data_IF_924536724303
#
_entry.id   IF_924536724303
#
_cell.length_a   1.000
_cell.length_b   1.000
_cell.length_c   1.000
_cell.angle_alpha   90.00
_cell.angle_beta   90.00
_cell.angle_gamma   90.00
#
_symmetry.space_group_name_H-M   'P 1'
#
loop_
_entity.id
_entity.type
_entity.pdbx_description
1 polymer ?
#
# COMPACT_ATOMS: atom_id res chain seq x y z
N UNK A 1 -4.42 -11.65 -18.78
CA UNK A 1 -3.94 -12.91 -19.66
C UNK A 1 -5.63 -13.28 -19.86
N UNK A 2 -6.24 -12.83 -21.01
CA UNK A 2 -7.68 -13.17 -20.96
C UNK A 2 -7.65 -14.14 -21.78
N UNK A 3 -6.86 -15.29 -21.94
CA UNK A 3 -7.16 -16.38 -22.32
C UNK A 3 -7.16 -17.37 -21.13
N UNK A 4 -6.97 -16.95 -19.95
CA UNK A 4 -6.19 -18.39 -18.96
C UNK A 4 -7.03 -17.34 -17.78
N UNK A 5 -7.68 -15.87 -17.69
CA UNK A 5 -8.34 -15.56 -16.71
C UNK A 5 -9.77 -14.27 -17.69
N UNK A 6 -10.68 -15.12 -18.31
CA UNK A 6 -11.19 -14.09 -18.90
C UNK A 6 -12.41 -13.20 -18.52
N UNK A 7 -12.68 -13.34 -16.70
CA UNK A 7 -13.58 -12.82 -16.32
C UNK A 7 -13.06 -12.12 -15.02
N UNK A 8 -11.66 -11.88 -14.87
CA UNK A 8 -10.94 -11.43 -13.41
C UNK A 8 -10.10 -10.38 -14.05
N UNK A 9 -9.79 -9.00 -13.08
CA UNK A 9 -8.47 -8.52 -13.59
C UNK A 9 -7.20 -9.06 -13.27
N UNK A 10 -6.53 -9.58 -13.59
CA UNK A 10 -5.21 -10.08 -13.34
C UNK A 10 -3.56 -9.11 -13.70
N UNK A 11 -4.34 -7.67 -13.91
CA UNK A 11 -3.12 -6.77 -13.98
C UNK A 11 -4.10 -5.29 -13.51
N UNK A 12 -3.39 -4.54 -13.03
CA UNK A 12 -3.65 -3.36 -12.88
C UNK A 12 -2.62 -2.24 -12.12
N UNK A 13 -2.85 -0.79 -12.87
CA UNK A 13 -2.00 0.43 -13.03
C UNK A 13 -3.26 1.04 -11.98
N UNK A 14 -3.06 1.73 -10.99
CA UNK A 14 -3.83 2.64 -10.76
C UNK A 14 -3.21 3.50 -10.37
N UNK A 15 -3.37 5.17 -10.67
CA UNK A 15 -2.56 6.23 -9.83
C UNK A 15 -3.76 7.16 -9.66
N UNK A 16 -3.36 7.46 -8.00
CA UNK A 16 -4.08 8.15 -7.42
C UNK A 16 -3.67 9.62 -7.60
N UNK A 17 -4.20 10.77 -7.87
CA UNK A 17 -3.70 12.23 -7.81
C UNK A 17 -4.32 12.76 -6.90
N UNK A 18 -3.56 13.42 -6.17
CA UNK A 18 -3.91 14.65 -4.96
C UNK A 18 -3.24 15.69 -4.69
N UNK A 19 -3.71 17.16 -4.48
CA UNK A 19 -3.61 18.53 -5.17
C UNK A 19 -1.89 18.96 -4.51
N UNK A 20 -0.94 17.71 -3.65
CA UNK A 20 0.26 17.92 -3.01
C UNK A 20 0.79 16.92 -3.54
N UNK A 21 0.06 15.43 -4.24
CA UNK A 21 1.15 14.26 -4.22
C UNK A 21 0.23 13.30 -5.58
N UNK A 22 1.25 12.36 -5.75
CA UNK A 22 0.71 10.95 -6.81
C UNK A 22 1.13 10.00 -5.82
N UNK A 23 0.29 8.95 -6.60
CA UNK A 23 0.27 7.64 -5.90
C UNK A 23 0.38 6.42 -6.98
N UNK A 24 1.21 5.98 -7.48
CA UNK A 24 1.14 4.82 -8.21
C UNK A 24 1.60 3.21 -7.58
N UNK A 25 0.07 2.61 -7.85
CA UNK A 25 -0.07 1.08 -7.79
C UNK A 25 -0.36 0.34 -8.51
N UNK A 26 0.75 -0.58 -8.68
CA UNK A 26 1.35 -1.70 -9.87
C UNK A 26 1.01 -2.93 -9.06
N UNK A 27 -0.27 -3.91 -9.57
CA UNK A 27 -0.31 -5.13 -9.41
C UNK A 27 -0.22 -6.16 -10.40
N UNK A 28 0.36 -6.78 -10.10
CA UNK A 28 0.16 -8.32 -11.27
C UNK A 28 0.28 -9.65 -10.35
N UNK A 29 -0.60 -10.20 -11.46
CA UNK A 29 -0.34 -11.87 -10.95
C UNK A 29 0.15 -12.57 -12.16
N UNK A 30 0.48 -11.39 -13.08
CA UNK A 30 1.38 -12.06 -13.97
C UNK A 30 2.77 -12.65 -14.38
N UNK A 31 3.70 -11.84 -13.12
CA UNK A 31 5.04 -11.44 -12.92
C UNK A 31 5.61 -12.80 -12.44
N UNK A 32 6.14 -12.86 -13.42
CA UNK A 32 7.26 -14.59 -12.80
C UNK A 32 8.03 -14.82 -11.32
N UNK A 33 7.73 -13.18 -10.86
CA UNK A 33 8.35 -13.44 -9.49
C UNK A 33 7.49 -12.74 -8.54
N UNK A 34 7.40 -13.03 -7.61
CA UNK A 34 6.31 -12.00 -6.55
C UNK A 34 7.41 -11.00 -5.97
N UNK A 35 6.69 -9.81 -5.76
CA UNK A 35 7.66 -8.57 -5.58
C UNK A 35 6.29 -7.24 -4.74
N UNK A 36 7.14 -7.25 -3.71
CA UNK A 36 6.21 -6.48 -2.68
C UNK A 36 7.54 -5.40 -1.98
N UNK A 37 7.20 -4.43 -3.19
CA UNK A 37 8.47 -3.16 -2.55
C UNK A 37 7.26 -2.16 -2.81
N UNK A 38 8.26 -0.87 -1.94
CA UNK A 38 7.33 0.58 -2.35
C UNK A 38 8.45 1.54 -2.15
N UNK A 39 8.01 2.61 -2.78
CA UNK A 39 8.70 3.75 -2.81
C UNK A 39 8.23 4.94 -2.47
N UNK A 40 8.81 5.64 -1.66
CA UNK A 40 8.54 7.32 -1.09
C UNK A 40 8.91 8.29 -1.34
N UNK A 41 8.75 9.05 -2.17
CA UNK A 41 9.88 10.11 -2.25
C UNK A 41 8.89 11.72 -2.12
N UNK A 42 10.16 12.21 -1.49
CA UNK A 42 9.45 13.45 -1.08
C UNK A 42 10.36 14.45 -1.36
N UNK A 43 10.46 16.03 -0.84
CA UNK A 43 11.36 17.40 -1.20
C UNK A 43 12.29 16.77 -0.42
N UNK A 44 12.78 16.13 0.88
CA UNK A 44 13.90 16.54 1.10
C UNK A 44 14.52 14.85 1.14
N UNK A 45 14.13 14.39 0.28
CA UNK A 45 14.46 13.12 -0.05
C UNK A 45 13.82 11.66 -0.07
N UNK A 46 14.20 10.66 0.19
CA UNK A 46 13.41 9.00 -0.24
C UNK A 46 13.71 8.32 0.43
N UNK A 47 12.68 7.22 0.47
CA UNK A 47 12.53 5.99 1.21
C UNK A 47 12.27 5.16 0.59
N UNK A 48 13.09 3.73 0.04
CA UNK A 48 12.45 3.12 -0.88
C UNK A 48 12.47 1.54 0.39
N UNK A 49 11.52 0.59 -0.17
CA UNK A 49 11.40 -0.56 0.83
C UNK A 49 11.67 -1.64 -0.51
N UNK A 50 12.70 -2.38 -0.71
CA UNK A 50 12.95 -3.22 -2.00
C UNK A 50 12.15 -5.01 -1.09
N UNK A 51 12.11 -4.44 -0.15
CA UNK A 51 11.62 -6.00 0.66
C UNK A 51 11.04 -6.29 2.08
N UNK A 52 10.90 -6.76 2.54
CA UNK A 52 10.79 -7.33 4.32
C UNK A 52 10.99 -6.45 4.81
N UNK A 53 12.73 -6.44 5.19
CA UNK A 53 13.65 -6.25 5.94
C UNK A 53 14.78 -4.96 5.73
N UNK A 54 14.51 -4.58 4.65
CA UNK A 54 15.43 -3.44 4.02
C UNK A 54 14.71 -2.04 3.94
N UNK A 55 15.20 -0.77 4.27
CA UNK A 55 14.78 0.23 4.06
C UNK A 55 16.24 0.90 3.29
N UNK A 56 16.30 1.60 2.42
CA UNK A 56 17.08 2.44 1.33
C UNK A 56 16.67 3.98 1.89
N UNK A 57 17.38 5.03 2.90
CA UNK A 57 17.06 6.10 3.11
C UNK A 57 18.33 6.62 2.30
N UNK A 58 17.47 8.27 1.58
CA UNK A 58 18.49 9.23 0.98
C UNK A 58 18.03 10.73 1.43
N UNK A 59 18.33 11.35 2.39
CA UNK A 59 17.68 12.78 2.77
C UNK A 59 18.73 13.53 1.94
N UNK A 60 18.44 15.14 1.76
CA UNK A 60 18.94 16.06 1.34
C UNK A 60 19.95 16.28 1.69
N UNK A 61 20.09 16.31 3.41
CA UNK A 61 21.19 17.04 3.85
C UNK A 61 23.08 15.69 3.60
N UNK A 62 22.45 14.39 3.13
CA UNK A 62 23.47 13.48 2.92
C UNK A 62 23.06 12.71 1.64
N UNK A 63 24.43 13.24 0.82
CA UNK A 63 23.97 12.68 -0.63
C UNK A 63 24.54 10.97 -0.73
N UNK A 64 24.75 10.98 0.60
CA UNK A 64 24.53 9.03 0.43
C UNK A 64 23.40 8.31 0.88
N UNK A 65 23.21 7.29 0.13
CA UNK A 65 22.23 6.70 0.40
C UNK A 65 22.48 5.67 1.28
N UNK A 66 21.79 5.30 2.75
CA UNK A 66 21.84 4.48 3.71
C UNK A 66 21.17 3.51 3.78
N UNK A 67 21.35 1.96 3.82
CA UNK A 67 20.54 1.12 4.17
C UNK A 67 20.59 0.58 5.67
N UNK A 68 19.01 0.11 5.93
CA UNK A 68 18.85 0.07 7.47
C UNK A 68 18.12 -1.04 7.40
N UNK A 69 18.50 -2.13 8.01
CA UNK A 69 17.75 -3.31 8.01
C UNK A 69 17.09 -3.31 9.10
N UNK A 70 15.42 -3.97 9.17
CA UNK A 70 14.96 -3.94 10.03
C UNK A 70 14.18 -5.21 10.43
N UNK A 71 13.92 -5.51 11.99
CA UNK A 71 13.95 -6.88 12.35
C UNK A 71 12.45 -6.94 12.94
N UNK A 72 12.41 -7.78 12.24
CA UNK A 72 10.28 -8.07 13.33
C UNK A 72 10.26 -7.83 14.77
N UNK A 73 11.40 -7.45 15.41
CA UNK A 73 11.51 -6.83 16.85
C UNK A 73 11.33 -5.49 16.43
N UNK A 74 11.68 -4.87 15.81
CA UNK A 74 11.15 -3.26 15.61
C UNK A 74 10.12 -2.72 15.09
N UNK A 75 9.22 -3.78 14.07
CA UNK A 75 7.96 -3.59 13.66
C UNK A 75 7.01 -4.24 14.90
N UNK A 76 6.13 -3.53 15.48
CA UNK A 76 5.66 -4.14 16.23
C UNK A 76 4.30 -4.62 15.76
N UNK A 77 3.96 -5.23 14.27
CA UNK A 77 2.79 -5.98 14.19
C UNK A 77 2.45 -7.16 14.71
N UNK A 78 1.10 -7.85 14.41
CA UNK A 78 1.18 -9.14 15.32
C UNK A 78 1.06 -9.81 14.01
N UNK A 79 1.44 -11.11 13.94
CA UNK A 79 1.76 -12.07 13.64
C UNK A 79 1.10 -12.52 12.65
N UNK A 80 -0.58 -12.42 13.03
CA UNK A 80 -1.81 -12.53 12.58
C UNK A 80 -2.85 -11.72 12.76
N UNK A 81 -3.95 -11.97 11.58
CA UNK A 81 -5.11 -11.25 11.95
C UNK A 81 -6.25 -11.36 12.99
N UNK A 82 -6.22 -12.72 12.88
CA UNK A 82 -7.11 -13.44 13.74
C UNK A 82 -6.65 -12.90 15.36
N UNK A 83 -5.21 -12.81 15.90
CA UNK A 83 -4.72 -12.40 17.39
C UNK A 83 -4.92 -11.23 17.77
N UNK A 84 -5.02 -10.10 16.52
CA UNK A 84 -5.11 -9.12 16.38
C UNK A 84 -6.91 -8.53 16.76
N UNK A 85 -7.63 -9.33 16.02
CA UNK A 85 -8.80 -9.22 15.84
C UNK A 85 -9.61 -9.81 17.33
N UNK A 86 -8.90 -10.73 18.13
CA UNK A 86 -9.10 -11.48 19.76
C UNK A 86 -9.31 -10.24 20.32
N UNK A 87 -7.79 -9.48 20.77
CA UNK A 87 -7.28 -8.63 21.76
C UNK A 87 -8.44 -7.12 21.13
N UNK A 88 -8.40 -7.00 20.16
CA UNK A 88 -9.48 -5.49 19.74
C UNK A 88 -10.93 -6.11 20.66
N UNK A 89 -11.37 -7.31 19.91
CA UNK A 89 -12.66 -7.65 20.53
C UNK A 89 -12.58 -7.82 22.33
N UNK A 90 -11.73 -8.36 23.00
CA UNK A 90 -11.40 -8.72 24.32
C UNK A 90 -11.42 -7.09 24.94
N UNK A 91 -10.91 -6.32 24.12
CA UNK A 91 -10.74 -4.44 24.56
C UNK A 91 -9.11 -4.86 25.28
N UNK A 92 -8.27 -5.38 25.12
CA UNK A 92 -6.69 -5.24 25.24
C UNK A 92 -6.17 -4.20 24.44
N UNK A 93 -6.82 -4.14 23.22
CA UNK A 93 -6.03 -2.77 22.38
C UNK A 93 -7.58 -2.09 21.45
N UNK A 94 -7.17 -0.75 21.81
CA UNK A 94 -7.71 -0.29 21.00
C UNK A 94 -7.12 0.04 19.28
N UNK A 95 -8.33 0.15 18.44
CA UNK A 95 -7.96 0.50 16.60
C UNK A 95 -8.16 1.72 17.03
N UNK A 96 -6.72 2.42 16.50
CA UNK A 96 -6.37 4.09 15.78
C UNK A 96 -7.33 4.25 15.38
N UNK A 97 -8.32 5.53 15.08
CA UNK A 97 -8.83 5.86 14.03
C UNK A 97 -7.67 6.11 12.49
N UNK A 98 -8.16 6.01 11.50
CA UNK A 98 -7.39 5.84 10.47
C UNK A 98 -6.07 4.70 10.23
N UNK A 99 -6.35 4.44 11.80
CA UNK A 99 -4.75 3.34 11.63
C UNK A 99 -5.30 2.20 10.37
N UNK A 100 -3.97 1.10 10.61
CA UNK A 100 -4.19 0.46 9.32
C UNK A 100 -5.13 -0.76 8.91
N UNK A 101 -5.51 -1.05 10.32
CA UNK A 101 -6.16 -1.79 10.61
C UNK A 101 -7.73 -1.46 11.03
N UNK A 102 -8.24 -0.35 10.58
CA UNK A 102 -9.71 0.69 11.25
C UNK A 102 -10.35 0.61 9.88
N UNK A 103 -11.35 0.41 10.43
CA UNK A 103 -12.49 -0.10 9.39
C UNK A 103 -13.00 1.51 8.48
N UNK A 104 -12.85 2.47 8.97
CA UNK A 104 -12.46 4.01 8.00
C UNK A 104 -11.56 3.77 6.90
N UNK A 105 -10.39 3.31 7.32
CA UNK A 105 -9.18 2.79 6.16
C UNK A 105 -9.05 2.08 5.26
N UNK A 106 -10.31 0.72 5.93
CA UNK A 106 -10.63 -0.55 4.71
C UNK A 106 -11.76 -0.11 4.10
N UNK A 107 -12.46 0.57 4.19
CA UNK A 107 -13.71 1.51 3.65
C UNK A 107 -13.09 2.39 2.48
N UNK A 108 -12.05 3.33 2.86
CA UNK A 108 -11.38 4.14 1.77
C UNK A 108 -10.33 3.42 1.00
N UNK A 109 -10.02 2.34 1.35
CA UNK A 109 -9.30 1.64 0.32
C UNK A 109 -10.69 0.78 -0.49
N UNK A 110 -11.61 0.38 -0.26
CA UNK A 110 -12.83 -0.20 -1.12
C UNK A 110 -13.37 0.29 -2.07
N UNK A 111 -13.33 2.08 -1.61
CA UNK A 111 -13.82 2.73 -2.13
C UNK A 111 -12.93 3.89 -3.62
N UNK A 112 -11.59 3.54 -3.50
CA UNK A 112 -10.33 3.16 -4.14
C UNK A 112 -10.43 2.96 -5.36
N UNK A 113 -10.63 1.19 -4.65
CA UNK A 113 -11.00 0.17 -5.79
C UNK A 113 -11.78 0.18 -6.59
N UNK A 114 -13.14 0.47 -6.07
CA UNK A 114 -14.30 0.92 -6.90
C UNK A 114 -14.18 1.63 -7.97
N UNK A 115 -13.21 2.76 -7.56
CA UNK A 115 -13.47 3.96 -8.46
C UNK A 115 -12.44 3.59 -9.51
N UNK A 116 -11.38 3.19 -8.84
CA UNK A 116 -10.22 2.36 -10.11
C UNK A 116 -11.20 1.47 -11.27
N UNK A 117 -11.90 0.77 -11.11
CA UNK A 117 -12.57 -0.04 -11.65
C UNK A 117 -13.27 0.52 -12.37
N UNK A 118 -13.95 1.65 -12.12
CA UNK A 118 -15.04 2.61 -12.69
C UNK A 118 -13.97 3.03 -14.06
N UNK A 119 -12.98 3.69 -13.24
CA UNK A 119 -11.87 4.56 -14.10
C UNK A 119 -11.18 3.46 -15.41
N UNK A 120 -11.67 2.11 -15.10
CA UNK A 120 -10.85 1.28 -16.31
C UNK A 120 -11.77 1.36 -16.76
N UNK A 121 -13.31 0.70 -16.63
CA UNK A 121 -14.37 0.49 -17.59
C UNK A 121 -14.67 1.99 -18.37
N UNK A 122 -14.79 3.40 -17.77
CA UNK A 122 -14.94 4.00 -18.37
C UNK A 122 -13.89 4.84 -19.28
N UNK A 123 -12.98 4.96 -19.06
CA UNK A 123 -11.58 5.40 -19.70
C UNK A 123 -11.44 6.68 -19.10
N UNK A 124 -12.23 6.98 -17.89
CA UNK A 124 -12.30 8.88 -17.58
C UNK A 124 -11.59 8.56 -15.65
N UNK A 125 -10.76 9.80 -15.62
CA UNK A 125 -10.99 10.31 -14.02
C UNK A 125 -12.06 10.06 -13.37
N UNK A 126 -12.20 8.97 -12.26
CA UNK A 126 -13.29 9.35 -11.09
C UNK A 126 -12.70 9.87 -10.01
N UNK A 127 -13.54 11.16 -9.71
CA UNK A 127 -13.18 11.49 -8.76
C UNK A 127 -14.21 11.42 -7.05
N UNK A 128 -12.71 10.82 -6.31
CA UNK A 128 -13.34 10.67 -4.65
C UNK A 128 -13.80 11.64 -4.42
N UNK A 129 -15.39 11.63 -3.56
CA UNK A 129 -15.25 12.77 -2.60
C UNK A 129 -15.12 11.87 -1.02
N UNK A 130 -14.66 12.86 -0.44
CA UNK A 130 -14.18 12.90 1.01
C UNK A 130 -15.66 13.18 1.55
#
# INVERSE_FOLDING_TARGET
KPSIYPKVDDEATIILAYPGAQCIIQASWNWPFGRKDMEVYGESGYVLAPGRDALKIRNSKSNLEKTRLITAKEVNVYEDPFSYFADVVSGKIDVPKNGLYSLENNVTVVHILEAARESARTGKTVVLQQ
#
